data_IF_959022894712
#
_entry.id   IF_959022894712
#
_cell.length_a   1.000
_cell.length_b   1.000
_cell.length_c   1.000
_cell.angle_alpha   90.00
_cell.angle_beta   90.00
_cell.angle_gamma   90.00
#
_symmetry.space_group_name_H-M   'P 1'
#
loop_
_entity.id
_entity.type
_entity.pdbx_description
1 polymer ?
#
# COMPACT_ATOMS: atom_id res chain seq x y z
N UNK A 1 -0.24 15.59 54.40
CA UNK A 1 0.20 14.48 53.89
C UNK A 1 -0.88 13.85 53.24
N UNK A 2 -0.76 13.75 52.38
CA UNK A 2 0.26 12.58 51.59
C UNK A 2 0.25 12.97 49.79
N UNK A 3 1.69 12.92 49.84
CA UNK A 3 1.63 13.23 48.29
C UNK A 3 1.32 11.40 47.18
N UNK A 4 0.69 11.96 46.67
CA UNK A 4 0.38 11.36 45.53
C UNK A 4 2.03 11.02 44.29
N UNK A 5 2.61 10.27 44.61
CA UNK A 5 4.07 10.09 43.44
C UNK A 5 3.38 9.85 42.16
N UNK A 6 3.23 9.91 41.19
CA UNK A 6 3.04 9.97 40.15
C UNK A 6 4.27 8.89 39.49
N UNK A 7 4.44 7.91 39.44
CA UNK A 7 5.39 6.81 39.10
C UNK A 7 5.61 7.22 37.67
N UNK A 8 6.99 7.83 37.50
CA UNK A 8 7.66 8.23 36.18
C UNK A 8 7.74 6.89 35.47
N UNK A 9 7.17 6.39 34.36
CA UNK A 9 6.91 5.06 33.90
C UNK A 9 8.41 5.12 33.06
N UNK A 10 9.72 4.90 33.36
CA UNK A 10 10.66 4.78 32.71
C UNK A 10 10.58 4.87 31.37
N UNK A 11 11.52 6.30 30.48
CA UNK A 11 11.23 5.97 29.41
C UNK A 11 11.51 4.82 28.48
N UNK A 12 11.32 3.84 27.93
CA UNK A 12 11.23 2.57 27.47
C UNK A 12 12.88 2.10 26.83
N UNK A 13 13.36 3.05 26.59
CA UNK A 13 15.09 3.43 26.14
C UNK A 13 15.83 3.24 27.28
N UNK A 14 15.52 2.78 28.42
CA UNK A 14 16.14 2.42 29.54
C UNK A 14 15.95 0.83 29.64
N UNK A 15 14.94 0.28 29.25
CA UNK A 15 14.79 -1.29 29.86
C UNK A 15 16.11 -2.29 29.50
N UNK A 16 15.79 -3.09 30.19
CA UNK A 16 17.07 -4.26 29.56
C UNK A 16 16.71 -4.88 28.36
N UNK A 17 17.62 -4.82 27.40
CA UNK A 17 17.14 -5.81 26.09
C UNK A 17 16.94 -6.77 25.96
N UNK A 18 15.98 -7.62 24.83
CA UNK A 18 15.67 -9.39 24.86
C UNK A 18 17.10 -9.75 23.62
N UNK A 19 18.09 -10.73 24.36
CA UNK A 19 19.14 -11.17 23.19
C UNK A 19 18.29 -12.53 22.69
N UNK A 20 18.20 -12.38 21.38
CA UNK A 20 17.90 -13.48 20.80
C UNK A 20 18.77 -14.30 19.58
N UNK A 21 19.61 -15.17 19.81
CA UNK A 21 20.58 -15.89 19.39
C UNK A 21 19.49 -16.00 17.91
N UNK A 22 20.45 -15.95 16.84
CA UNK A 22 19.57 -16.55 15.27
C UNK A 22 20.97 -16.42 14.41
N UNK A 23 21.13 -18.07 13.83
CA UNK A 23 22.05 -18.22 12.37
C UNK A 23 21.63 -16.78 11.37
N UNK A 24 22.89 -16.47 10.52
CA UNK A 24 22.67 -15.36 9.49
C UNK A 24 21.64 -15.69 8.18
N UNK A 25 21.06 -16.74 8.26
CA UNK A 25 19.80 -16.90 7.22
C UNK A 25 18.41 -16.78 8.24
N UNK A 26 17.92 -16.79 9.80
CA UNK A 26 17.14 -16.33 10.28
C UNK A 26 17.31 -14.86 10.13
N UNK A 27 18.59 -14.51 10.61
CA UNK A 27 18.95 -12.96 10.32
C UNK A 27 18.15 -12.40 8.95
N UNK A 28 18.48 -12.78 8.62
CA UNK A 28 17.77 -12.60 6.86
C UNK A 28 16.30 -12.59 6.68
N UNK A 29 16.02 -13.34 7.21
CA UNK A 29 14.48 -13.53 7.30
C UNK A 29 13.96 -12.78 7.80
N UNK A 30 14.48 -12.58 9.08
CA UNK A 30 13.72 -11.28 10.01
C UNK A 30 13.97 -10.32 9.59
N UNK A 31 14.87 -9.68 9.25
CA UNK A 31 15.10 -8.43 8.61
C UNK A 31 14.69 -7.90 7.35
N UNK A 32 13.83 -8.76 5.98
CA UNK A 32 13.15 -9.11 4.97
C UNK A 32 11.92 -8.50 5.36
N UNK A 33 11.29 -9.45 6.18
CA UNK A 33 9.93 -9.30 7.11
C UNK A 33 9.53 -8.13 7.78
N UNK A 34 10.56 -7.46 8.62
CA UNK A 34 10.90 -6.32 9.26
C UNK A 34 10.87 -5.42 8.23
N UNK A 35 11.62 -5.42 7.01
CA UNK A 35 11.50 -4.74 5.83
C UNK A 35 10.21 -3.73 5.19
N UNK A 36 9.44 -5.85 4.63
CA UNK A 36 8.14 -5.97 4.00
C UNK A 36 7.14 -5.01 5.18
N UNK A 37 7.21 -5.16 6.82
CA UNK A 37 6.43 -4.35 7.28
C UNK A 37 6.63 -2.83 7.38
N UNK A 38 7.43 -2.40 7.21
CA UNK A 38 8.45 -1.55 7.26
C UNK A 38 8.66 -0.25 8.95
N UNK A 39 9.12 -1.84 9.47
CA UNK A 39 9.40 -1.64 10.77
C UNK A 39 11.02 -2.27 10.97
N UNK A 40 11.80 -1.83 11.63
CA UNK A 40 12.93 -2.09 12.54
C UNK A 40 12.92 -3.38 12.61
N UNK A 41 13.76 -4.02 12.98
CA UNK A 41 13.30 -5.53 13.36
C UNK A 41 13.50 -5.72 14.73
N UNK A 42 13.94 -4.92 15.97
CA UNK A 42 13.36 -4.63 17.12
C UNK A 42 12.08 -4.67 17.48
N UNK A 43 11.43 -3.46 16.30
CA UNK A 43 9.97 -3.53 16.52
C UNK A 43 9.34 -4.56 15.90
N UNK A 44 9.67 -5.19 14.86
CA UNK A 44 8.71 -6.41 13.98
C UNK A 44 8.88 -7.74 15.37
N UNK A 45 9.83 -7.51 15.74
CA UNK A 45 9.92 -8.90 16.64
C UNK A 45 9.11 -8.71 18.05
N UNK A 46 9.17 -7.44 18.16
CA UNK A 46 8.07 -6.77 19.89
C UNK A 46 6.41 -7.28 19.35
N UNK A 47 6.54 -6.75 17.72
CA UNK A 47 5.37 -7.07 17.81
C UNK A 47 5.05 -8.02 17.62
N UNK A 48 4.96 -9.16 17.15
CA UNK A 48 5.30 -10.67 17.19
C UNK A 48 5.05 -11.02 18.56
N UNK A 49 5.92 -11.30 19.11
CA UNK A 49 5.70 -11.07 20.50
C UNK A 49 5.07 -10.90 21.69
N UNK A 50 4.52 -9.51 21.01
CA UNK A 50 2.94 -9.03 21.80
C UNK A 50 1.69 -9.45 21.01
N UNK A 51 1.52 -10.33 19.92
CA UNK A 51 0.58 -10.82 19.02
C UNK A 51 -0.26 -9.29 18.80
N UNK A 52 0.81 -8.26 18.61
CA UNK A 52 0.56 -7.39 17.59
C UNK A 52 0.17 -7.59 16.06
N UNK A 53 -0.96 -6.59 15.39
CA UNK A 53 -1.19 -6.53 14.05
C UNK A 53 0.19 -5.99 12.82
N UNK A 54 0.99 -6.96 12.45
CA UNK A 54 1.94 -6.53 11.69
C UNK A 54 1.13 -6.38 9.86
N UNK A 55 1.35 -4.97 9.69
CA UNK A 55 0.99 -4.61 8.30
C UNK A 55 2.20 -4.22 7.06
N UNK A 56 1.60 -4.80 6.10
CA UNK A 56 3.05 -4.64 5.08
C UNK A 56 3.26 -3.87 4.46
N UNK A 57 4.35 -2.86 4.45
CA UNK A 57 4.47 -1.78 3.41
C UNK A 57 4.40 -1.72 1.88
N UNK A 58 4.76 -3.17 1.56
CA UNK A 58 5.31 -3.43 0.14
C UNK A 58 3.73 -3.28 -0.98
N UNK A 59 2.06 -3.88 0.39
CA UNK A 59 1.02 -3.75 -0.72
C UNK A 59 1.30 -2.35 -0.81
N UNK A 60 1.21 -0.78 -0.01
CA UNK A 60 0.89 0.69 -0.37
C UNK A 60 1.68 0.78 -1.36
N UNK A 61 3.16 0.46 -1.71
CA UNK A 61 4.01 0.89 -2.82
C UNK A 61 3.27 0.77 -4.08
N UNK A 62 2.71 -0.92 -4.20
CA UNK A 62 2.15 -1.44 -5.36
C UNK A 62 0.70 -0.84 -5.62
N UNK A 63 0.13 -0.41 -4.40
CA UNK A 63 -1.11 0.30 -4.80
C UNK A 63 -0.71 1.95 -5.25
N UNK A 64 0.23 2.51 -4.99
CA UNK A 64 0.71 3.53 -5.58
C UNK A 64 1.39 3.43 -7.18
N UNK A 65 2.01 2.42 -7.42
CA UNK A 65 1.86 2.35 -8.48
C UNK A 65 1.09 2.20 -10.11
N UNK A 66 0.34 1.50 -9.44
CA UNK A 66 -1.24 1.32 -9.96
C UNK A 66 -1.68 2.31 -9.87
N UNK A 67 -1.90 3.02 -8.94
CA UNK A 67 -2.76 4.70 -9.49
C UNK A 67 -2.02 5.14 -10.18
N UNK A 68 -0.45 5.10 -10.41
CA UNK A 68 0.18 5.95 -11.38
C UNK A 68 -0.46 5.27 -12.74
N UNK A 69 -0.46 3.86 -13.05
CA UNK A 69 -1.31 3.65 -14.13
C UNK A 69 -2.33 4.11 -14.52
N UNK A 70 -3.19 3.91 -13.93
CA UNK A 70 -4.38 4.30 -13.71
C UNK A 70 -4.30 5.83 -14.30
N UNK A 71 -3.71 6.38 -13.96
CA UNK A 71 -3.64 7.82 -14.31
C UNK A 71 -3.40 7.73 -15.98
N UNK A 72 -2.63 7.60 -16.53
CA UNK A 72 -2.12 7.10 -17.46
C UNK A 72 -3.02 6.77 -18.63
N UNK A 73 -3.88 5.47 -18.16
CA UNK A 73 -5.14 5.03 -18.80
C UNK A 73 -5.85 6.31 -18.65
N UNK A 74 -6.00 7.36 -17.42
CA UNK A 74 -6.71 8.85 -17.88
C UNK A 74 -6.80 9.28 -19.15
N UNK A 75 -5.14 9.55 -19.11
CA UNK A 75 -4.89 9.98 -20.11
C UNK A 75 -5.44 9.87 -21.62
N UNK A 76 -5.08 8.06 -21.84
CA UNK A 76 -5.40 7.56 -22.85
C UNK A 76 -6.75 7.41 -22.90
N UNK A 77 -7.89 7.62 -22.46
CA UNK A 77 -9.65 7.75 -22.50
C UNK A 77 -9.61 9.15 -22.98
N UNK A 78 -8.77 10.37 -22.68
CA UNK A 78 -9.15 11.87 -23.09
C UNK A 78 -8.60 12.18 -24.72
N UNK A 79 -7.30 10.94 -24.51
CA UNK A 79 -7.05 11.22 -26.29
C UNK A 79 -8.14 10.74 -27.39
N UNK A 80 -8.68 9.48 -27.01
CA UNK A 80 -10.38 8.41 -27.27
C UNK A 80 -11.20 9.58 -27.31
N UNK A 81 -11.80 10.53 -26.73
CA UNK A 81 -12.63 11.36 -26.73
C UNK A 81 -11.81 12.12 -27.49
N UNK A 82 -10.77 12.95 -27.44
CA UNK A 82 -10.61 13.90 -28.70
C UNK A 82 -10.92 13.37 -29.77
N UNK A 83 -9.97 12.45 -29.83
CA UNK A 83 -10.49 11.51 -31.69
C UNK A 83 -11.45 11.52 -31.85
N UNK A 84 -12.71 11.20 -30.80
CA UNK A 84 -14.41 10.96 -31.37
C UNK A 84 -14.69 12.43 -31.76
N UNK A 85 -14.09 13.29 -31.10
CA UNK A 85 -14.46 14.56 -31.04
C UNK A 85 -13.99 15.76 -32.73
N UNK A 86 -12.81 15.14 -32.99
CA UNK A 86 -12.27 15.42 -33.98
C UNK A 86 -12.24 14.72 -35.41
N UNK A 87 -12.07 13.20 -35.34
CA UNK A 87 -12.00 12.41 -36.01
C UNK A 87 -12.90 11.22 -36.56
N UNK A 88 -13.98 11.66 -35.81
CA UNK A 88 -15.44 10.92 -35.80
C UNK A 88 -15.58 9.17 -37.07
N UNK A 89 -14.80 8.67 -37.00
CA UNK A 89 -14.99 7.49 -38.24
C UNK A 89 -14.30 7.23 -38.79
N UNK A 90 -13.11 8.08 -38.69
CA UNK A 90 -11.96 7.70 -39.42
C UNK A 90 -10.96 6.58 -39.02
N UNK A 91 -10.59 5.97 -39.93
CA UNK A 91 -9.92 4.35 -39.23
C UNK A 91 -10.50 3.46 -38.26
N UNK A 92 -11.31 3.80 -37.56
CA UNK A 92 -12.22 2.97 -36.78
C UNK A 92 -14.07 3.16 -36.46
N UNK A 93 -14.59 2.48 -36.13
CA UNK A 93 -16.11 2.67 -36.07
C UNK A 93 -16.10 3.51 -34.61
N UNK A 94 -16.93 5.07 -35.05
CA UNK A 94 -17.10 5.36 -33.52
C UNK A 94 -17.40 4.82 -32.30
N UNK A 95 -18.98 3.91 -32.72
CA UNK A 95 -19.44 3.22 -32.17
C UNK A 95 -18.85 2.34 -31.41
N UNK A 96 -17.95 1.33 -31.92
CA UNK A 96 -17.09 0.20 -31.43
C UNK A 96 -15.87 0.93 -30.54
N UNK A 97 -15.34 2.44 -30.58
CA UNK A 97 -14.44 3.02 -29.68
C UNK A 97 -15.36 3.77 -28.53
N UNK A 98 -16.64 4.17 -28.86
CA UNK A 98 -17.38 4.40 -27.58
C UNK A 98 -17.50 2.86 -26.99
N UNK A 99 -18.18 2.13 -26.98
CA UNK A 99 -18.12 1.04 -26.44
C UNK A 99 -16.88 0.35 -25.51
N UNK A 100 -15.75 0.38 -26.15
CA UNK A 100 -14.09 0.31 -25.77
C UNK A 100 -14.02 1.41 -24.62
N UNK A 101 -14.57 2.45 -24.55
CA UNK A 101 -14.33 3.52 -23.47
C UNK A 101 -15.62 2.81 -22.38
N UNK A 102 -16.47 2.68 -22.66
CA UNK A 102 -16.84 2.24 -21.85
C UNK A 102 -16.55 1.05 -20.49
N UNK A 103 -16.56 0.23 -21.42
CA UNK A 103 -15.53 -0.84 -20.54
C UNK A 103 -14.37 -0.21 -19.91
N UNK A 104 -13.77 0.18 -20.55
CA UNK A 104 -12.30 1.01 -20.07
C UNK A 104 -12.68 1.69 -18.49
N UNK A 105 -13.77 2.67 -18.75
CA UNK A 105 -13.98 3.06 -17.51
C UNK A 105 -14.56 2.06 -15.98
N UNK A 106 -15.26 1.43 -17.04
CA UNK A 106 -16.06 0.11 -15.84
C UNK A 106 -14.32 -0.48 -15.34
N UNK A 107 -13.58 -0.85 -15.95
CA UNK A 107 -12.39 -1.64 -15.17
C UNK A 107 -11.66 -0.50 -14.57
N UNK A 108 -11.36 0.97 -14.49
CA UNK A 108 -10.82 1.68 -13.98
C UNK A 108 -11.41 1.96 -12.09
N UNK A 109 -12.91 2.24 -12.74
CA UNK A 109 -13.44 1.70 -11.37
C UNK A 109 -13.13 0.70 -10.04
N UNK A 110 -13.31 -0.77 -11.07
CA UNK A 110 -12.96 -1.83 -10.31
C UNK A 110 -11.63 -1.61 -9.61
N UNK A 111 -10.54 -1.06 -10.87
CA UNK A 111 -9.26 -1.49 -10.06
C UNK A 111 -8.98 -0.06 -8.90
N UNK A 112 -9.81 0.87 -9.16
CA UNK A 112 -9.60 2.08 -7.53
C UNK A 112 -10.40 1.52 -7.11
N UNK A 113 -11.81 1.03 -6.71
CA UNK A 113 -12.07 0.04 -5.28
C UNK A 113 -11.32 -0.95 -4.69
N UNK A 114 -10.75 -1.66 -5.59
CA UNK A 114 -9.83 -2.70 -4.99
C UNK A 114 -8.74 -2.24 -4.08
N UNK A 115 -7.21 -1.04 -5.08
CA UNK A 115 -6.78 -0.35 -4.37
C UNK A 115 -7.08 0.47 -3.09
N UNK A 116 -8.22 0.94 -3.41
CA UNK A 116 -9.00 1.63 -1.95
C UNK A 116 -9.78 0.58 -0.63
N UNK A 117 -9.55 -0.47 -1.20
CA UNK A 117 -9.53 -2.00 -0.23
C UNK A 117 -8.42 -2.15 0.62
N UNK A 118 -7.54 -1.85 0.13
CA UNK A 118 -5.99 -2.38 0.35
C UNK A 118 -5.54 -1.08 1.08
N UNK A 119 -5.40 -0.02 0.73
CA UNK A 119 -4.97 1.21 1.41
C UNK A 119 -6.20 1.53 3.35
N UNK A 120 -7.53 1.22 2.71
CA UNK A 120 -8.37 0.69 3.94
C UNK A 120 -7.64 -0.20 5.35
N UNK A 121 -7.35 -1.64 4.56
CA UNK A 121 -7.53 -2.50 5.66
C UNK A 121 -5.59 -2.26 6.09
N UNK A 122 -4.61 -1.52 5.56
CA UNK A 122 -3.97 -0.86 5.92
C UNK A 122 -3.86 0.61 7.20
N UNK A 123 -4.85 0.53 7.39
CA UNK A 123 -5.67 2.24 8.58
C UNK A 123 -5.71 1.90 9.77
#
# INVERSE_FOLDING_TARGET
>A
MTGGTKEKTTARRRGKPIEVWVTDEEKAVITNKAREAGMSRSAYLRAIGMNMPIRSVVDLTAVGDLAKVSGDLGRVAGLLKLWLAEKRGEGANAIDVESVMMEFRRLQVAVGMKMGAIVKAHR
#
